data_IF_672131160221
#
_entry.id   IF_672131160221
#
_cell.length_a   1.000
_cell.length_b   1.000
_cell.length_c   1.000
_cell.angle_alpha   90.00
_cell.angle_beta   90.00
_cell.angle_gamma   90.00
#
_symmetry.space_group_name_H-M   'P 1'
#
loop_
_entity.id
_entity.type
_entity.pdbx_description
1 polymer ?
#
# COMPACT_ATOMS: atom_id res chain seq x y z
N UNK A 1 4.99 -19.08 -2.71
CA UNK A 1 3.56 -18.08 -3.03
C UNK A 1 2.38 -18.83 -2.13
N UNK A 2 1.78 -18.00 -1.71
CA UNK A 2 0.50 -18.73 -0.53
C UNK A 2 -0.47 -19.09 -1.39
N UNK A 3 -1.21 -17.45 -1.37
CA UNK A 3 -2.04 -17.46 -2.26
C UNK A 3 -1.86 -17.90 -4.06
N UNK A 4 -2.90 -18.41 -4.36
CA UNK A 4 -3.06 -19.03 -5.83
C UNK A 4 -3.67 -17.87 -6.93
N UNK A 5 -3.30 -17.51 -8.23
CA UNK A 5 -3.56 -16.30 -8.65
C UNK A 5 -4.88 -16.52 -9.48
N UNK A 6 -5.69 -18.06 -9.59
CA UNK A 6 -7.08 -18.50 -9.86
C UNK A 6 -7.64 -17.90 -8.36
N UNK A 7 -7.42 -17.78 -7.20
CA UNK A 7 -8.36 -17.48 -6.56
C UNK A 7 -8.73 -16.07 -6.22
N UNK A 8 -8.01 -15.22 -7.14
CA UNK A 8 -7.81 -13.78 -7.27
C UNK A 8 -8.46 -12.96 -8.62
N UNK A 9 -9.36 -12.28 -8.60
CA UNK A 9 -9.64 -11.22 -9.84
C UNK A 9 -9.19 -9.87 -9.63
N UNK A 10 -8.76 -9.11 -10.70
CA UNK A 10 -8.35 -7.77 -10.67
C UNK A 10 -10.01 -7.17 -9.99
N UNK A 11 -9.94 -5.86 -9.57
CA UNK A 11 -10.80 -4.97 -8.74
C UNK A 11 -11.67 -4.02 -9.85
N UNK A 12 -13.03 -4.26 -10.37
CA UNK A 12 -14.08 -3.40 -10.91
C UNK A 12 -13.36 -2.04 -10.16
N UNK A 13 -13.20 -1.24 -9.01
CA UNK A 13 -13.47 -0.21 -8.28
C UNK A 13 -12.12 0.12 -7.54
N UNK A 14 -11.17 0.62 -7.49
CA UNK A 14 -10.08 0.97 -6.87
C UNK A 14 -8.99 0.15 -7.41
N UNK A 15 -7.93 -0.29 -6.04
CA UNK A 15 -6.32 -0.47 -6.65
C UNK A 15 -7.08 -1.98 -6.03
N UNK A 16 -5.76 -2.94 -6.47
CA UNK A 16 -5.14 -4.63 -5.75
C UNK A 16 -6.34 -5.45 -7.20
N UNK A 17 -6.26 -6.35 -5.90
CA UNK A 17 -6.62 -7.84 -6.29
C UNK A 17 -8.17 -7.92 -5.15
N UNK A 18 -8.89 -8.98 -5.66
CA UNK A 18 -10.27 -8.88 -5.37
C UNK A 18 -10.15 -10.80 -5.06
N UNK A 19 -10.57 -11.45 -4.21
CA UNK A 19 -11.35 -13.14 -4.24
C UNK A 19 -12.59 -13.21 -4.88
N UNK A 20 -12.19 -13.91 -5.79
CA UNK A 20 -12.95 -14.34 -6.25
C UNK A 20 -14.00 -15.99 -6.28
N UNK A 21 -13.09 -16.61 -5.58
CA UNK A 21 -12.97 -18.05 -4.89
C UNK A 21 -13.32 -18.08 -3.56
N UNK A 22 -14.06 -18.91 -3.03
CA UNK A 22 -14.06 -19.19 -1.51
C UNK A 22 -12.49 -19.28 -1.02
N UNK A 23 -11.67 -19.94 -1.81
CA UNK A 23 -10.32 -20.44 -1.38
C UNK A 23 -9.85 -18.71 -1.32
N UNK A 24 -9.97 -17.97 -2.01
CA UNK A 24 -9.36 -17.02 -1.72
C UNK A 24 -10.01 -15.78 -0.54
N UNK A 25 -11.21 -16.51 -0.54
CA UNK A 25 -11.82 -15.66 0.58
C UNK A 25 -11.13 -16.42 1.84
N UNK A 26 -11.31 -17.47 2.06
CA UNK A 26 -10.36 -18.26 3.29
C UNK A 26 -9.27 -17.83 3.69
N UNK A 27 -8.44 -17.54 2.55
CA UNK A 27 -6.89 -17.09 2.25
C UNK A 27 -7.04 -15.56 3.45
N UNK A 28 -7.76 -14.73 2.62
CA UNK A 28 -7.78 -13.51 3.03
C UNK A 28 -8.41 -13.13 4.83
N UNK A 29 -9.22 -14.10 5.06
CA UNK A 29 -9.77 -14.43 6.54
C UNK A 29 -8.68 -14.90 7.29
N UNK A 30 -7.92 -15.81 6.81
CA UNK A 30 -6.38 -16.50 7.55
C UNK A 30 -5.73 -15.49 7.76
N UNK A 31 -4.96 -14.51 7.09
CA UNK A 31 -4.34 -13.86 7.19
C UNK A 31 -4.97 -12.47 8.66
N UNK A 32 -5.83 -12.19 7.90
CA UNK A 32 -6.42 -10.96 9.44
C UNK A 32 -6.41 -11.43 10.36
N UNK A 33 -6.81 -13.65 10.73
CA UNK A 33 -6.93 -14.00 11.85
C UNK A 33 -5.68 -13.85 12.55
N UNK A 34 -4.77 -14.38 11.76
CA UNK A 34 -3.02 -14.01 12.25
C UNK A 34 -2.75 -13.05 12.89
N UNK A 35 -3.35 -11.67 12.42
CA UNK A 35 -2.51 -10.46 12.57
C UNK A 35 -3.59 -10.46 13.51
N UNK A 36 -5.32 -10.59 13.63
CA UNK A 36 -5.96 -10.59 15.47
C UNK A 36 -5.56 -11.48 16.39
N UNK A 37 -4.99 -12.40 15.72
CA UNK A 37 -4.19 -13.59 17.27
C UNK A 37 -3.06 -13.21 17.67
N UNK A 38 -1.94 -12.11 16.69
CA UNK A 38 -1.35 -11.55 17.51
C UNK A 38 -1.33 -10.47 18.23
N UNK A 39 -2.15 -9.88 17.51
CA UNK A 39 -2.54 -8.63 18.58
C UNK A 39 -3.02 -8.70 19.71
N UNK A 40 -3.96 -10.07 20.22
CA UNK A 40 -4.59 -10.23 21.24
C UNK A 40 -3.14 -11.21 22.33
N UNK A 41 -2.51 -11.21 21.61
CA UNK A 41 -1.09 -11.95 22.51
C UNK A 41 -0.34 -11.09 23.71
N UNK A 42 -0.25 -11.52 24.62
CA UNK A 42 0.00 -10.78 26.17
C UNK A 42 1.84 -10.55 26.40
N UNK A 43 2.10 -9.92 24.50
CA UNK A 43 3.94 -9.92 24.75
C UNK A 43 4.04 -8.62 24.41
N UNK A 44 5.53 -7.84 24.80
CA UNK A 44 5.98 -6.81 24.68
C UNK A 44 5.47 -6.00 23.19
N UNK A 45 4.85 -4.61 22.96
CA UNK A 45 4.68 -3.87 22.13
C UNK A 45 5.77 -3.76 21.22
N UNK A 46 6.59 -3.64 21.32
CA UNK A 46 8.12 -4.04 20.58
C UNK A 46 8.14 -5.74 19.27
N UNK A 47 7.84 -6.25 20.33
CA UNK A 47 7.56 -8.08 19.68
C UNK A 47 6.26 -7.96 19.08
N UNK A 48 5.26 -7.54 19.38
CA UNK A 48 3.97 -7.47 18.76
C UNK A 48 3.80 -6.72 17.22
N UNK A 49 4.44 -5.49 17.57
CA UNK A 49 5.04 -4.81 15.94
C UNK A 49 5.49 -5.44 15.42
N UNK A 50 6.77 -6.18 15.37
CA UNK A 50 7.60 -6.89 14.60
C UNK A 50 7.31 -8.04 13.99
N UNK A 51 5.86 -8.87 14.59
CA UNK A 51 5.71 -9.75 14.26
C UNK A 51 4.32 -9.55 13.46
N UNK A 52 3.55 -8.63 13.83
CA UNK A 52 2.67 -8.10 12.71
C UNK A 52 3.14 -7.57 11.10
N UNK A 53 4.07 -6.80 11.70
CA UNK A 53 5.51 -5.86 10.34
C UNK A 53 5.68 -7.60 9.40
N UNK A 54 6.35 -8.88 9.87
CA UNK A 54 6.49 -9.54 9.13
C UNK A 54 5.55 -10.31 8.36
N UNK A 55 4.33 -10.51 9.24
CA UNK A 55 3.00 -11.11 8.96
C UNK A 55 2.84 -10.40 7.77
N UNK A 56 2.47 -8.90 7.70
CA UNK A 56 2.01 -8.10 7.09
C UNK A 56 3.06 -8.09 5.36
N UNK A 57 4.33 -7.48 5.69
CA UNK A 57 5.57 -8.31 4.89
C UNK A 57 5.24 -9.58 3.39
N UNK A 58 5.17 -10.66 4.43
CA UNK A 58 4.52 -11.78 3.51
C UNK A 58 3.04 -11.51 2.93
N UNK A 59 2.22 -10.89 3.35
CA UNK A 59 0.92 -10.65 2.65
C UNK A 59 1.35 -9.73 1.44
N UNK A 60 1.89 -8.91 1.51
CA UNK A 60 2.36 -7.90 0.25
C UNK A 60 3.15 -8.27 -0.33
N UNK A 61 4.64 -9.13 -0.80
CA UNK A 61 5.06 -10.04 -1.48
C UNK A 61 4.45 -10.94 -1.99
N UNK A 62 3.22 -11.64 -1.49
CA UNK A 62 2.66 -12.47 -2.07
C UNK A 62 1.41 -11.95 -3.02
N UNK A 63 0.69 -11.38 -2.64
CA UNK A 63 -0.22 -10.35 -3.03
C UNK A 63 0.77 -9.59 -4.68
N UNK A 64 1.84 -8.93 -4.33
CA UNK A 64 2.59 -8.75 -5.52
C UNK A 64 3.21 -9.81 -6.37
N UNK A 65 3.42 -10.32 -5.74
CA UNK A 65 3.46 -11.93 -7.10
C UNK A 65 2.46 -12.62 -7.96
N UNK A 66 1.42 -12.52 -6.73
CA UNK A 66 0.09 -12.95 -7.50
C UNK A 66 -0.72 -12.00 -8.59
N UNK A 67 -0.56 -10.36 -8.41
CA UNK A 67 -1.07 -9.59 -8.87
C UNK A 67 -0.33 -9.64 -10.48
N UNK A 68 1.49 -9.94 -10.48
CA UNK A 68 2.16 -10.24 -11.84
C UNK A 68 1.82 -11.66 -12.50
N UNK A 69 1.02 -12.38 -12.00
CA UNK A 69 0.63 -13.54 -12.46
C UNK A 69 -1.05 -13.63 -12.75
N UNK A 70 -1.84 -13.21 -12.81
CA UNK A 70 -2.98 -12.49 -12.98
C UNK A 70 -3.22 -12.77 -14.74
N UNK A 71 -4.06 -13.00 -15.18
CA UNK A 71 -4.25 -13.53 -16.40
C UNK A 71 -4.76 -11.79 -16.66
N UNK A 72 -3.76 -11.19 -17.68
CA UNK A 72 -5.22 -9.64 -17.93
C UNK A 72 -5.80 -10.30 -18.88
N UNK A 73 -7.53 -10.75 -18.68
CA UNK A 73 -8.25 -10.81 -19.57
C UNK A 73 -9.01 -9.14 -19.09
N UNK A 74 -8.12 -7.96 -19.69
CA UNK A 74 -8.57 -6.63 -19.66
C UNK A 74 -8.81 -6.80 -21.67
N UNK A 75 -10.16 -6.09 -21.79
CA UNK A 75 -10.29 -4.96 -22.91
C UNK A 75 -9.47 -3.93 -23.13
N UNK A 76 -9.30 -3.73 -24.60
CA UNK A 76 -8.16 -2.61 -24.35
C UNK A 76 -8.47 -1.64 -23.89
N UNK A 77 -10.02 -1.56 -23.63
CA UNK A 77 -10.59 -0.17 -22.62
C UNK A 77 -10.67 -0.22 -21.35
N UNK A 78 -11.06 -1.09 -20.70
CA UNK A 78 -10.84 -1.73 -19.40
C UNK A 78 -9.33 -1.30 -18.79
N UNK A 79 -8.25 -1.82 -19.46
CA UNK A 79 -6.87 -1.50 -19.21
C UNK A 79 -6.88 0.09 -19.52
N UNK A 80 -7.11 0.72 -20.50
CA UNK A 80 -7.00 2.48 -20.35
C UNK A 80 -7.57 2.90 -19.15
N UNK A 81 -8.70 2.48 -18.81
CA UNK A 81 -9.66 2.45 -17.47
C UNK A 81 -8.88 2.66 -16.62
N UNK A 82 -8.00 1.57 -16.23
CA UNK A 82 -7.37 1.15 -15.17
C UNK A 82 -6.23 1.76 -14.61
N UNK A 83 -5.04 2.17 -16.13
CA UNK A 83 -3.95 2.62 -15.80
C UNK A 83 -4.32 4.43 -15.18
N UNK A 84 -5.80 5.26 -15.94
CA UNK A 84 -6.09 6.57 -15.71
C UNK A 84 -6.48 6.28 -14.30
N UNK A 85 -7.07 5.51 -13.51
CA UNK A 85 -7.75 4.99 -12.06
C UNK A 85 -6.36 4.88 -11.03
N UNK A 86 -5.31 4.48 -11.46
CA UNK A 86 -4.35 3.92 -10.98
C UNK A 86 -3.24 5.08 -10.82
N UNK A 87 -3.16 5.89 -11.96
CA UNK A 87 -2.34 7.42 -12.14
C UNK A 87 -3.22 8.15 -10.92
N UNK A 88 -4.43 8.36 -11.09
CA UNK A 88 -5.29 9.46 -10.19
C UNK A 88 -5.30 8.71 -8.91
N UNK A 89 -5.22 7.65 -8.40
CA UNK A 89 -5.03 7.48 -7.02
C UNK A 89 -3.66 7.60 -6.66
N UNK A 90 -2.85 7.13 -7.21
CA UNK A 90 -1.14 7.81 -6.66
C UNK A 90 -1.08 8.97 -6.81
N UNK A 91 -1.72 9.93 -7.69
CA UNK A 91 -1.77 11.24 -7.43
C UNK A 91 -2.22 11.68 -6.49
N UNK A 92 -3.43 11.24 -5.99
CA UNK A 92 -4.41 11.66 -4.44
C UNK A 92 -3.69 11.57 -3.42
N UNK A 93 -3.06 10.45 -3.00
CA UNK A 93 -2.09 9.67 -2.42
C UNK A 93 -0.76 10.63 -2.09
N UNK A 94 -0.48 11.39 -3.12
CA UNK A 94 1.07 11.79 -2.93
C UNK A 94 0.09 13.53 -2.38
N UNK A 95 -1.06 13.84 -2.74
CA UNK A 95 -1.97 15.37 -2.28
C UNK A 95 -1.99 14.67 -0.95
N UNK A 96 -2.27 13.70 -0.67
CA UNK A 96 -3.02 13.77 1.04
C UNK A 96 -1.88 13.32 1.59
N UNK A 97 -0.58 12.87 1.37
CA UNK A 97 0.70 12.75 2.54
C UNK A 97 1.27 13.83 2.41
N UNK A 98 0.99 14.97 1.01
CA UNK A 98 1.23 16.74 1.66
C UNK A 98 0.02 17.16 2.22
N UNK A 99 -0.89 17.22 2.40
CA UNK A 99 -1.75 18.06 3.10
C UNK A 99 -1.35 17.94 4.73
N UNK A 100 -1.21 16.16 4.86
CA UNK A 100 -0.80 15.92 6.13
C UNK A 100 0.58 16.39 6.94
N UNK A 101 1.59 16.08 5.77
CA UNK A 101 2.83 17.20 6.50
C UNK A 101 2.44 18.49 6.55
N UNK A 102 1.76 19.36 5.74
CA UNK A 102 1.50 20.87 5.71
C UNK A 102 0.81 20.66 7.30
N UNK A 103 -0.19 19.96 7.42
CA UNK A 103 -0.75 20.27 8.43
C UNK A 103 -0.15 19.69 9.81
N UNK A 104 1.22 18.78 9.94
CA UNK A 104 2.24 18.32 10.57
C UNK A 104 2.62 19.58 10.99
N UNK A 105 3.53 19.98 10.09
CA UNK A 105 4.02 21.54 9.87
C UNK A 105 3.62 22.93 10.70
N UNK A 106 1.99 23.05 10.73
CA UNK A 106 1.44 24.40 10.44
C UNK A 106 0.64 23.70 12.25
N UNK A 107 0.61 22.21 12.46
CA UNK A 107 0.74 22.42 14.14
C UNK A 107 1.72 22.41 14.98
N UNK A 108 2.81 22.44 14.43
CA UNK A 108 4.58 22.37 15.01
C UNK A 108 4.96 23.95 15.59
N UNK A 109 4.31 24.89 14.32
CA UNK A 109 4.51 26.03 14.32
C UNK A 109 3.34 26.75 15.43
N UNK A 110 2.24 26.43 15.63
CA UNK A 110 1.21 27.30 17.06
C UNK A 110 1.96 26.47 17.93
N UNK A 111 2.42 25.48 18.71
CA UNK A 111 3.10 25.09 19.53
C UNK A 111 4.64 25.94 19.96
N UNK A 112 4.78 26.92 19.77
CA UNK A 112 5.75 28.04 19.65
C UNK A 112 7.18 27.84 19.04
N UNK A 113 7.30 26.87 18.43
CA UNK A 113 8.53 26.37 17.37
C UNK A 113 8.88 27.56 16.16
N UNK A 114 9.85 28.55 16.70
CA UNK A 114 10.02 29.43 15.60
C UNK A 114 10.61 29.28 14.45
N UNK A 115 10.86 27.96 14.28
CA UNK A 115 11.78 27.12 12.86
C UNK A 115 11.45 26.18 12.34
N UNK A 116 11.42 25.94 11.39
CA UNK A 116 10.46 25.10 10.43
C UNK A 116 11.60 23.73 10.55
N UNK A 117 11.72 23.28 11.73
CA UNK A 117 12.42 22.24 12.18
C UNK A 117 11.84 20.91 11.44
N UNK A 118 12.47 19.93 10.82
CA UNK A 118 12.58 18.89 10.13
C UNK A 118 12.59 17.90 11.06
N UNK A 119 13.11 18.26 12.17
CA UNK A 119 13.24 17.30 13.44
C UNK A 119 11.72 17.32 14.18
N UNK A 120 10.59 18.39 13.83
CA UNK A 120 9.67 18.06 14.90
C UNK A 120 8.51 17.08 13.71
N UNK A 121 8.67 16.45 12.71
CA UNK A 121 8.24 16.45 11.56
C UNK A 121 8.22 14.63 11.50
N UNK A 122 7.47 13.47 11.30
CA UNK A 122 7.45 12.45 11.43
C UNK A 122 8.17 11.89 9.99
N UNK A 123 8.87 11.34 9.83
CA UNK A 123 10.47 11.23 9.65
C UNK A 123 9.81 10.47 8.45
N UNK A 124 8.68 9.17 8.65
CA UNK A 124 8.25 8.17 8.30
C UNK A 124 7.83 8.87 7.02
N UNK A 125 6.49 9.84 7.29
CA UNK A 125 5.93 10.33 5.94
C UNK A 125 6.78 10.79 5.33
N UNK A 126 8.04 11.56 5.14
CA UNK A 126 8.82 11.64 4.20
C UNK A 126 9.10 10.37 3.76
N UNK A 127 9.73 9.70 4.13
CA UNK A 127 10.02 8.42 3.75
C UNK A 127 9.13 7.42 3.14
N UNK A 128 7.83 7.96 3.38
CA UNK A 128 6.46 7.09 1.87
C UNK A 128 6.49 8.41 1.05
N UNK A 129 6.41 9.33 0.75
CA UNK A 129 6.55 10.48 -0.43
C UNK A 129 7.43 9.81 -0.55
N UNK A 130 8.57 9.69 -0.43
CA UNK A 130 9.70 9.72 -1.31
C UNK A 130 9.93 8.37 -2.27
N UNK A 131 9.44 7.09 -1.66
CA UNK A 131 8.89 5.88 -2.59
C UNK A 131 7.90 6.04 -3.06
N UNK A 132 6.69 7.02 -2.87
CA UNK A 132 5.66 6.56 -3.72
C UNK A 132 6.54 7.26 -5.05
N UNK A 133 6.91 8.64 -4.85
CA UNK A 133 7.64 9.87 -6.28
C UNK A 133 8.67 8.75 -7.04
N UNK A 134 9.74 7.81 -6.28
CA UNK A 134 10.71 7.31 -6.94
C UNK A 134 9.93 5.87 -7.86
N UNK A 135 8.84 5.25 -7.00
CA UNK A 135 7.91 4.49 -7.71
C UNK A 135 7.03 5.02 -8.99
N UNK A 136 6.80 6.36 -8.68
CA UNK A 136 6.15 6.61 -9.93
C UNK A 136 6.74 7.05 -11.42
N UNK A 137 8.17 7.34 -10.80
CA UNK A 137 9.36 8.20 -11.45
C UNK A 137 9.80 6.50 -12.32
N UNK A 138 10.42 6.18 -11.67
CA UNK A 138 10.21 4.46 -12.62
C UNK A 138 9.51 3.63 -12.96
N UNK A 139 8.03 3.65 -12.80
CA UNK A 139 7.41 2.94 -13.56
C UNK A 139 7.02 4.05 -15.39
N UNK A 140 7.36 4.95 -14.56
CA UNK A 140 6.93 6.38 -16.14
C UNK A 140 8.18 6.01 -16.98
N UNK A 141 9.08 6.04 -16.59
CA UNK A 141 10.64 5.39 -17.34
C UNK A 141 10.61 4.43 -18.39
N UNK A 142 9.87 3.19 -17.47
CA UNK A 142 10.20 1.72 -17.63
C UNK A 142 8.72 2.10 -18.87
N UNK A 143 7.77 2.74 -18.86
CA UNK A 143 6.88 2.85 -20.01
C UNK A 143 7.53 3.26 -21.00
N UNK A 144 8.23 4.18 -21.14
CA UNK A 144 8.74 5.02 -22.32
C UNK A 144 9.74 4.16 -22.60
N UNK A 145 10.46 3.67 -22.14
CA UNK A 145 12.00 3.00 -22.70
C UNK A 145 11.18 1.38 -23.44
N UNK A 146 9.97 1.42 -23.48
CA UNK A 146 9.44 0.13 -24.71
C UNK A 146 8.89 0.85 -25.84
#
# INVERSE_FOLDING_TARGET
MIGKPEWFTYRILGWGIRPKTKEGWLYIVGFIAVILAIAYLPVADAVRQAAIGVVVAVLVIDTLSIMVKLDSVHDERERMHQLIIERNCSFAAIVALLVALFWQGWQAQQGGMTTLSLSGMDPWLFGVLGVMLLAKIGTTLALRAR
#
